data_IF_657797313493
#
_entry.id   IF_657797313493
#
_cell.length_a   1.000
_cell.length_b   1.000
_cell.length_c   1.000
_cell.angle_alpha   90.00
_cell.angle_beta   90.00
_cell.angle_gamma   90.00
#
_symmetry.space_group_name_H-M   'P 1'
#
loop_
_entity.id
_entity.type
_entity.pdbx_description
1 polymer ?
#
# COMPACT_ATOMS: atom_id res chain seq x y z
N UNK A 1 4.14 13.30 -16.82
CA UNK A 1 3.71 13.63 -14.66
C UNK A 1 4.87 13.84 -13.69
N UNK A 2 5.64 13.00 -13.77
CA UNK A 2 6.35 12.43 -12.54
C UNK A 2 7.54 13.61 -12.40
N UNK A 3 7.87 13.52 -13.58
CA UNK A 3 8.93 14.91 -14.17
C UNK A 3 8.70 16.29 -13.40
N UNK A 4 7.49 16.90 -13.97
CA UNK A 4 6.93 17.94 -13.32
C UNK A 4 6.60 18.68 -11.89
N UNK A 5 6.10 17.02 -11.33
CA UNK A 5 6.27 16.90 -10.02
C UNK A 5 8.12 17.01 -9.46
N UNK A 6 8.43 16.59 -9.68
CA UNK A 6 10.16 17.08 -9.54
C UNK A 6 10.59 18.37 -9.38
N UNK A 7 10.06 18.70 -10.74
CA UNK A 7 10.41 20.43 -10.91
C UNK A 7 9.95 21.49 -10.04
N UNK A 8 8.60 20.70 -9.46
CA UNK A 8 8.01 21.59 -9.00
C UNK A 8 8.41 21.55 -7.15
N UNK A 9 8.87 20.09 -6.53
CA UNK A 9 9.80 19.85 -5.61
C UNK A 9 10.77 20.33 -5.69
N UNK A 10 11.85 21.17 -6.84
CA UNK A 10 12.92 21.71 -6.34
C UNK A 10 13.06 23.30 -6.53
N UNK A 11 11.70 23.20 -7.06
CA UNK A 11 11.48 24.64 -7.50
C UNK A 11 10.61 25.42 -5.64
N UNK A 12 10.58 24.57 -4.58
CA UNK A 12 9.49 24.69 -4.02
C UNK A 12 8.14 25.13 -3.75
N UNK A 13 7.65 24.38 -4.73
CA UNK A 13 6.28 24.92 -5.54
C UNK A 13 5.24 23.83 -4.22
N UNK A 14 4.37 24.34 -3.62
CA UNK A 14 3.43 23.51 -3.45
C UNK A 14 2.02 23.99 -3.51
N UNK A 15 1.20 22.94 -4.58
CA UNK A 15 0.02 23.44 -5.37
C UNK A 15 -1.15 22.94 -4.49
N UNK A 16 -2.08 23.93 -3.73
CA UNK A 16 -2.77 23.41 -3.03
C UNK A 16 -4.47 23.11 -3.65
N UNK A 17 -4.83 23.93 -4.87
CA UNK A 17 -5.36 23.39 -5.87
C UNK A 17 -5.17 23.20 -7.03
N UNK A 18 -5.94 21.49 -7.02
CA UNK A 18 -5.55 21.05 -8.49
C UNK A 18 -6.78 21.04 -9.10
N UNK A 19 -7.59 21.55 -10.02
CA UNK A 19 -8.23 21.62 -10.87
C UNK A 19 -8.74 20.36 -12.23
N UNK A 20 -9.47 20.26 -12.22
CA UNK A 20 -9.56 19.26 -13.59
C UNK A 20 -10.07 19.73 -14.76
N UNK A 21 -9.07 19.70 -15.65
CA UNK A 21 -9.16 20.13 -17.26
C UNK A 21 -10.82 20.08 -17.52
N UNK A 22 -11.06 20.99 -18.19
CA UNK A 22 -12.44 21.68 -18.97
C UNK A 22 -12.43 21.61 -20.35
N UNK A 23 -12.77 21.33 -21.22
CA UNK A 23 -12.29 21.58 -22.48
C UNK A 23 -13.27 23.25 -23.00
N UNK A 24 -12.54 23.98 -23.05
CA UNK A 24 -12.88 25.54 -23.29
C UNK A 24 -13.19 25.26 -25.05
N UNK A 25 -14.22 25.83 -25.65
CA UNK A 25 -14.24 25.74 -26.78
C UNK A 25 -13.38 26.65 -27.31
N UNK A 26 -12.63 26.62 -28.94
CA UNK A 26 -11.69 27.83 -29.49
C UNK A 26 -10.55 27.66 -28.85
N UNK A 27 -10.02 26.63 -27.70
CA UNK A 27 -8.75 26.28 -27.18
C UNK A 27 -7.74 25.25 -27.73
N UNK A 28 -6.54 25.64 -27.93
CA UNK A 28 -5.90 24.29 -28.52
C UNK A 28 -5.70 23.26 -27.33
N UNK A 29 -6.12 23.61 -26.30
CA UNK A 29 -5.82 22.19 -25.10
C UNK A 29 -7.37 21.45 -25.51
N UNK A 30 -7.90 21.61 -26.08
CA UNK A 30 -9.34 21.05 -26.15
C UNK A 30 -9.34 20.53 -27.72
N UNK A 31 -8.72 21.44 -28.95
CA UNK A 31 -8.38 20.76 -30.34
C UNK A 31 -7.45 19.45 -29.49
N UNK A 32 -6.21 19.55 -28.36
CA UNK A 32 -5.50 18.15 -27.77
C UNK A 32 -6.65 17.22 -27.45
N UNK A 33 -6.99 17.62 -26.57
CA UNK A 33 -8.08 17.08 -25.64
C UNK A 33 -9.41 15.58 -26.76
N UNK A 34 -9.76 16.14 -27.62
CA UNK A 34 -10.33 15.29 -28.62
C UNK A 34 -9.75 14.57 -29.60
N UNK A 35 -8.84 15.00 -30.18
CA UNK A 35 -7.75 14.56 -31.42
C UNK A 35 -6.48 13.83 -31.06
N UNK A 36 -6.18 14.10 -29.65
CA UNK A 36 -4.70 13.59 -29.34
C UNK A 36 -3.75 14.13 -30.25
N UNK A 37 -3.91 15.39 -30.64
CA UNK A 37 -2.28 15.30 -31.45
C UNK A 37 -2.27 16.87 -31.78
N UNK A 38 -0.87 16.78 -31.50
CA UNK A 38 -0.25 18.25 -31.22
C UNK A 38 -0.85 19.57 -32.21
N UNK A 39 -1.42 20.52 -32.19
CA UNK A 39 -2.43 21.44 -32.85
C UNK A 39 -1.81 22.58 -33.33
N UNK A 40 -0.35 22.58 -32.95
CA UNK A 40 0.98 23.39 -33.42
C UNK A 40 1.43 23.09 -34.18
N UNK A 41 1.38 21.79 -34.38
CA UNK A 41 1.94 21.31 -35.88
C UNK A 41 1.17 21.25 -37.16
N UNK A 42 1.77 20.12 -38.58
CA UNK A 42 1.06 19.83 -39.32
C UNK A 42 0.33 18.64 -39.06
N UNK A 43 -0.66 18.63 -38.93
CA UNK A 43 -1.31 17.51 -38.80
C UNK A 43 -1.66 16.06 -39.70
N UNK A 44 -0.87 15.18 -39.54
CA UNK A 44 -0.79 14.13 -40.50
C UNK A 44 -0.80 12.73 -40.06
N UNK A 45 -0.65 11.96 -40.41
CA UNK A 45 -0.06 10.76 -40.21
C UNK A 45 0.66 10.13 -39.13
N UNK A 46 2.02 10.97 -39.56
CA UNK A 46 3.43 10.73 -38.95
C UNK A 46 2.85 11.81 -37.67
N UNK A 47 2.26 12.16 -36.96
CA UNK A 47 1.98 13.70 -36.52
C UNK A 47 1.84 13.30 -35.01
N UNK A 48 2.93 14.24 -34.15
CA UNK A 48 3.20 13.67 -32.31
C UNK A 48 1.54 13.61 -31.76
N UNK A 49 1.68 12.04 -31.47
CA UNK A 49 0.62 11.99 -30.38
C UNK A 49 0.78 12.72 -28.87
N UNK A 50 -0.31 13.45 -28.38
CA UNK A 50 -0.30 13.67 -27.62
C UNK A 50 -1.45 12.62 -26.19
N UNK A 51 -0.30 12.34 -24.98
CA UNK A 51 -1.30 11.62 -24.06
C UNK A 51 -2.04 12.12 -23.15
N UNK A 52 -3.78 12.26 -23.53
CA UNK A 52 -4.46 12.55 -22.53
C UNK A 52 -5.04 11.65 -21.48
N UNK A 53 -4.73 12.13 -20.75
CA UNK A 53 -5.56 11.12 -19.45
C UNK A 53 -7.02 11.42 -19.65
N UNK A 54 -8.07 10.52 -19.70
CA UNK A 54 -9.50 10.87 -19.63
C UNK A 54 -10.31 10.11 -18.74
N UNK A 55 -9.43 9.08 -18.10
CA UNK A 55 -9.93 7.84 -17.16
C UNK A 55 -9.43 8.55 -15.68
N UNK A 56 -10.34 8.50 -14.96
CA UNK A 56 -10.23 8.95 -13.24
C UNK A 56 -8.90 8.29 -12.35
N UNK A 57 -8.88 6.88 -12.86
CA UNK A 57 -7.52 6.49 -11.72
C UNK A 57 -6.46 7.37 -12.40
N UNK A 58 -6.25 7.63 -13.77
CA UNK A 58 -4.80 8.25 -14.04
C UNK A 58 -5.21 9.81 -13.48
N UNK A 59 -5.89 10.20 -13.88
CA UNK A 59 -6.09 11.74 -13.29
C UNK A 59 -6.08 11.83 -11.90
N UNK A 60 -6.63 10.97 -11.23
CA UNK A 60 -5.79 11.11 -9.36
C UNK A 60 -5.04 10.63 -9.52
N UNK A 61 -3.90 9.97 -10.02
CA UNK A 61 -2.92 9.84 -10.05
C UNK A 61 -1.90 10.83 -10.08
N UNK A 62 -2.13 11.27 -11.74
CA UNK A 62 -1.81 12.74 -11.48
C UNK A 62 -1.94 14.09 -10.61
N UNK A 63 -2.79 13.85 -10.16
CA UNK A 63 -3.01 15.02 -9.24
C UNK A 63 -2.50 14.63 -7.86
N UNK A 64 -2.51 13.55 -7.78
CA UNK A 64 -1.65 13.08 -6.39
C UNK A 64 -0.24 13.97 -6.47
N UNK A 65 0.09 13.25 -7.90
CA UNK A 65 1.61 14.04 -8.09
C UNK A 65 2.01 15.26 -8.09
N UNK A 66 0.86 16.01 -8.47
CA UNK A 66 0.85 17.19 -7.94
C UNK A 66 1.13 17.86 -6.77
N UNK A 67 0.15 17.13 -6.15
CA UNK A 67 0.02 17.35 -4.45
C UNK A 67 0.90 16.49 -3.60
N UNK A 68 2.44 16.43 -3.79
CA UNK A 68 3.51 15.16 -3.08
C UNK A 68 3.56 15.23 -2.16
N UNK A 69 3.27 16.54 -1.15
CA UNK A 69 3.43 17.19 -0.03
C UNK A 69 2.31 16.55 1.12
N UNK A 70 1.23 16.11 0.11
CA UNK A 70 -0.38 15.59 1.04
C UNK A 70 0.16 14.18 1.60
N UNK A 71 -0.06 13.55 2.66
CA UNK A 71 0.32 12.78 3.47
C UNK A 71 -0.66 11.03 2.61
N UNK A 72 -1.99 11.71 2.65
CA UNK A 72 -3.24 10.54 1.58
C UNK A 72 -2.93 10.18 0.60
N UNK A 73 -1.71 11.12 -0.51
CA UNK A 73 -1.89 10.63 -1.34
C UNK A 73 -0.14 9.48 -1.56
N UNK A 74 0.47 9.81 -0.10
CA UNK A 74 1.70 9.05 -0.78
C UNK A 74 1.81 7.59 -1.22
N UNK A 75 0.56 6.59 -0.34
CA UNK A 75 0.51 5.41 -0.75
C UNK A 75 0.14 5.17 -2.11
N UNK A 76 -0.37 6.07 -3.01
CA UNK A 76 -1.05 5.50 -4.11
C UNK A 76 0.48 6.13 -5.28
N UNK A 77 0.58 7.07 -4.86
CA UNK A 77 2.33 7.70 -5.33
C UNK A 77 3.35 6.47 -5.70
N UNK A 78 3.51 5.88 -3.79
CA UNK A 78 4.37 4.83 -4.54
C UNK A 78 4.12 3.92 -4.92
N UNK A 79 3.09 3.40 -5.31
CA UNK A 79 2.42 2.09 -5.61
C UNK A 79 2.72 2.46 -7.26
N UNK A 80 2.59 3.60 -7.69
CA UNK A 80 2.72 4.03 -9.28
C UNK A 80 4.22 4.35 -9.45
N UNK A 81 4.68 4.41 -8.73
CA UNK A 81 6.38 4.86 -9.06
C UNK A 81 6.84 3.18 -9.10
N UNK A 82 6.77 2.63 -8.38
CA UNK A 82 7.13 0.66 -8.25
C UNK A 82 6.74 0.35 -9.37
N UNK A 83 5.18 0.48 -9.77
CA UNK A 83 5.10 0.13 -11.09
C UNK A 83 6.65 0.61 -12.55
N UNK A 84 6.12 1.69 -12.22
CA UNK A 84 7.20 2.75 -13.08
C UNK A 84 8.72 2.34 -13.04
N UNK A 85 9.03 1.31 -12.20
CA UNK A 85 10.40 0.95 -11.94
C UNK A 85 11.50 2.56 -11.22
N UNK A 86 10.66 3.54 -10.76
CA UNK A 86 11.19 4.30 -10.18
C UNK A 86 11.44 4.96 -8.40
N UNK A 87 11.41 2.98 -8.61
CA UNK A 87 12.16 2.94 -6.64
C UNK A 87 12.84 4.08 -6.08
N UNK A 88 14.13 4.33 -6.66
CA UNK A 88 15.10 5.46 -6.16
C UNK A 88 14.42 6.83 -5.87
N UNK A 89 12.95 7.32 -6.27
CA UNK A 89 12.56 8.55 -5.89
C UNK A 89 11.69 8.40 -4.51
N UNK A 90 12.06 7.25 -3.67
CA UNK A 90 11.11 6.89 -2.69
C UNK A 90 12.44 6.72 -1.75
N UNK A 91 12.13 7.70 -0.59
CA UNK A 91 12.92 8.40 0.48
C UNK A 91 12.83 9.36 1.41
N UNK A 92 14.15 9.57 2.19
CA UNK A 92 14.04 10.80 2.98
C UNK A 92 14.92 11.81 2.51
N UNK A 93 15.46 11.63 1.21
CA UNK A 93 16.28 12.67 0.51
C UNK A 93 15.81 13.37 -0.06
N UNK A 94 16.27 14.82 -0.41
CA UNK A 94 15.37 15.77 -0.90
C UNK A 94 15.11 15.65 -2.46
N UNK A 95 15.96 14.94 -2.97
CA UNK A 95 15.75 14.51 -4.48
C UNK A 95 14.57 13.22 -4.42
N UNK A 96 14.19 12.99 -3.55
CA UNK A 96 12.95 11.64 -3.68
C UNK A 96 11.77 12.48 -3.56
N UNK A 97 10.80 12.22 -4.35
CA UNK A 97 9.17 12.94 -3.97
C UNK A 97 8.84 12.50 -2.84
N UNK A 98 8.65 11.05 -2.59
CA UNK A 98 7.81 10.94 -1.39
C UNK A 98 8.50 9.77 -0.34
N UNK A 99 8.32 10.30 0.99
CA UNK A 99 9.13 9.53 2.36
C UNK A 99 8.79 7.67 1.86
N UNK A 100 9.76 7.07 2.18
CA UNK A 100 9.44 5.69 2.48
C UNK A 100 8.47 5.46 3.33
N UNK A 101 7.91 4.67 3.41
CA UNK A 101 6.70 3.59 4.11
C UNK A 101 7.04 3.77 5.35
N UNK A 102 6.00 4.40 6.63
CA UNK A 102 6.28 4.53 7.60
C UNK A 102 6.04 2.92 8.40
N UNK A 103 6.63 2.85 9.62
CA UNK A 103 6.11 1.24 10.27
C UNK A 103 5.04 1.05 10.50
N UNK A 104 4.13 2.12 11.25
CA UNK A 104 2.94 2.26 11.04
C UNK A 104 2.12 2.02 10.23
N UNK A 105 2.61 2.67 9.05
CA UNK A 105 1.14 2.58 7.60
C UNK A 105 1.46 1.18 7.53
N UNK A 106 3.28 0.26 7.30
CA UNK A 106 2.79 -0.82 7.05
C UNK A 106 2.38 -2.04 7.79
N UNK A 107 2.22 -1.84 8.97
CA UNK A 107 1.57 -2.53 9.96
C UNK A 107 -0.18 -2.53 9.67
N UNK A 108 -0.42 -1.35 9.20
CA UNK A 108 -2.16 -0.88 8.90
C UNK A 108 -2.46 -1.98 7.91
N UNK A 109 -1.41 -1.45 6.88
CA UNK A 109 -1.59 -2.31 5.55
C UNK A 109 -1.22 -4.12 5.73
N UNK A 110 -0.72 -4.60 6.46
CA UNK A 110 -0.43 -5.58 7.09
C UNK A 110 -2.18 -6.12 7.49
N UNK A 111 -2.26 -4.84 8.30
CA UNK A 111 -3.67 -5.47 9.09
C UNK A 111 -5.03 -5.48 8.22
N UNK A 112 -5.30 -4.87 7.58
CA UNK A 112 -6.06 -4.46 6.47
C UNK A 112 -6.05 -5.97 5.48
N UNK A 113 -4.80 -5.99 5.00
CA UNK A 113 -4.95 -7.91 4.49
C UNK A 113 -5.17 -8.91 5.13
N UNK A 114 -4.96 -8.40 6.89
CA UNK A 114 -5.32 -9.83 7.40
C UNK A 114 -6.76 -9.74 7.27
N UNK A 115 -7.65 -8.85 7.30
CA UNK A 115 -9.31 -8.82 7.74
C UNK A 115 -10.12 -9.03 5.84
N UNK A 116 -8.93 -9.22 4.90
CA UNK A 116 -9.73 -9.15 3.42
C UNK A 116 -9.54 -11.07 3.50
N UNK A 117 -10.56 -11.47 3.93
CA UNK A 117 -10.66 -12.83 3.37
C UNK A 117 -11.15 -12.88 2.16
N UNK A 118 -10.33 -13.95 1.12
CA UNK A 118 -11.18 -13.62 -0.66
C UNK A 118 -12.01 -14.08 -0.24
N UNK A 119 -13.69 -13.67 -0.96
CA UNK A 119 -14.48 -14.21 -1.37
C UNK A 119 -14.26 -15.55 -2.26
N UNK A 120 -14.24 -16.82 -1.39
CA UNK A 120 -14.16 -17.59 -2.27
C UNK A 120 -16.07 -18.10 -3.63
N UNK A 121 -15.33 -17.88 -4.86
CA UNK A 121 -16.38 -18.39 -5.64
C UNK A 121 -16.45 -19.94 -6.18
N UNK A 122 -17.42 -20.48 -6.73
CA UNK A 122 -17.15 -21.61 -7.59
C UNK A 122 -16.42 -22.05 -8.69
N UNK A 123 -15.22 -21.19 -8.81
CA UNK A 123 -14.44 -21.06 -9.84
C UNK A 123 -13.00 -21.16 -9.03
N UNK A 124 -12.87 -20.64 -7.51
CA UNK A 124 -11.71 -20.85 -6.96
C UNK A 124 -11.34 -21.96 -7.02
N UNK A 125 -9.96 -22.52 -7.11
CA UNK A 125 -9.39 -23.79 -6.66
C UNK A 125 -9.31 -24.24 -5.29
N UNK A 126 -10.00 -24.84 -5.23
CA UNK A 126 -10.17 -26.05 -3.87
C UNK A 126 -8.92 -25.96 -3.13
N UNK A 127 -7.82 -25.92 -3.43
CA UNK A 127 -6.56 -25.85 -2.70
C UNK A 127 -6.90 -24.99 -1.28
N UNK A 128 -7.47 -23.67 -1.51
CA UNK A 128 -7.45 -22.48 -0.29
C UNK A 128 -8.77 -23.02 0.22
N UNK A 129 -9.71 -23.77 0.54
CA UNK A 129 -11.15 -24.11 0.85
C UNK A 129 -10.89 -24.97 2.41
N UNK A 130 -9.81 -25.75 2.31
CA UNK A 130 -9.55 -26.93 3.22
C UNK A 130 -8.50 -26.12 4.45
N UNK A 131 -8.85 -24.79 5.09
CA UNK A 131 -8.28 -24.74 6.23
C UNK A 131 -9.48 -24.65 7.55
N UNK A 132 -10.06 -25.46 7.88
CA UNK A 132 -11.06 -25.86 9.13
C UNK A 132 -10.17 -25.33 10.50
N UNK A 133 -10.36 -24.83 11.59
CA UNK A 133 -9.81 -25.37 12.78
C UNK A 133 -10.47 -26.04 12.96
N UNK A 134 -9.77 -27.44 12.58
CA UNK A 134 -10.50 -29.24 13.94
C UNK A 134 -8.85 -29.36 13.51
N UNK A 135 -8.48 -29.52 15.04
CA UNK A 135 -7.48 -29.11 15.47
C UNK A 135 -6.85 -28.64 17.14
N UNK A 136 -7.83 -28.44 17.50
CA UNK A 136 -7.67 -27.83 18.92
C UNK A 136 -8.53 -29.09 19.96
N UNK A 137 -7.39 -30.23 20.31
CA UNK A 137 -7.99 -30.95 21.13
C UNK A 137 -6.94 -30.79 22.09
N UNK A 138 -7.82 -30.05 23.59
CA UNK A 138 -7.30 -30.00 24.86
C UNK A 138 -6.85 -31.56 25.21
N UNK A 139 -5.74 -31.59 25.67
CA UNK A 139 -5.28 -31.85 26.79
C UNK A 139 -4.58 -31.51 28.51
N UNK A 140 -5.72 -31.47 29.08
CA UNK A 140 -6.45 -31.47 30.39
C UNK A 140 -7.19 -32.47 30.50
N UNK A 141 -7.35 -33.36 31.31
CA UNK A 141 -6.49 -33.60 32.89
C UNK A 141 -7.03 -35.40 33.09
N UNK A 142 -6.05 -35.97 33.87
CA UNK A 142 -6.34 -36.85 34.84
C UNK A 142 -7.60 -38.24 34.79
N UNK A 143 -7.24 -39.08 36.13
CA UNK A 143 -6.67 -39.30 37.43
C UNK A 143 -5.75 -40.50 37.94
N UNK A 144 -5.06 -40.28 38.85
CA UNK A 144 -4.93 -41.48 40.16
C UNK A 144 -3.91 -42.32 40.27
N UNK A 145 -3.69 -42.82 41.37
CA UNK A 145 -2.04 -42.89 41.52
C UNK A 145 -2.41 -44.72 41.93
N UNK A 146 -1.50 -45.41 42.50
CA UNK A 146 -0.90 -46.11 43.82
C UNK A 146 0.23 -46.05 44.20
N UNK A 147 0.91 -45.56 45.08
CA UNK A 147 1.36 -45.67 46.19
C UNK A 147 1.73 -46.98 46.87
N UNK A 148 3.22 -47.16 46.95
CA UNK A 148 3.52 -48.22 47.34
C UNK A 148 4.52 -47.29 48.78
N UNK A 149 4.13 -47.42 49.77
CA UNK A 149 4.52 -47.51 51.17
C UNK A 149 6.10 -47.98 51.68
N UNK A 150 6.82 -47.50 52.19
CA UNK A 150 8.46 -47.26 52.99
C UNK A 150 8.52 -46.76 53.44
N UNK A 151 8.34 -47.05 55.19
CA UNK A 151 8.95 -47.07 56.16
C UNK A 151 9.13 -45.50 56.90
N UNK A 152 9.07 -44.91 57.83
CA UNK A 152 9.49 -44.82 59.27
C UNK A 152 10.96 -44.87 59.65
N UNK A 153 11.36 -43.78 60.32
CA UNK A 153 11.61 -43.22 61.80
C UNK A 153 12.81 -42.36 61.79
N UNK A 154 13.10 -41.27 62.25
CA UNK A 154 13.34 -40.77 63.64
C UNK A 154 13.32 -38.97 63.61
N UNK A 155 12.71 -38.85 64.61
CA UNK A 155 12.88 -37.60 65.01
C UNK A 155 13.86 -37.37 66.66
N UNK A 156 14.69 -36.54 66.96
CA UNK A 156 14.81 -36.15 67.88
C UNK A 156 15.23 -33.97 68.06
N UNK A 157 15.00 -33.49 68.78
CA UNK A 157 15.09 -32.33 68.94
C UNK A 157 16.10 -31.64 70.48
N UNK A 158 16.30 -30.88 70.46
CA UNK A 158 17.45 -30.07 71.76
C UNK A 158 18.86 -30.06 71.82
N UNK A 159 19.74 -29.27 72.27
CA UNK A 159 19.40 -28.23 72.82
C UNK A 159 20.92 -27.80 73.30
N UNK A 160 21.25 -26.57 73.59
CA UNK A 160 22.58 -25.85 74.44
C UNK A 160 23.56 -26.04 73.90
N UNK A 161 24.38 -24.86 74.28
CA UNK A 161 25.40 -24.38 74.74
C UNK A 161 24.80 -22.89 75.63
#
# INVERSE_FOLDING_TARGET
MVNLALWLKQHRFRLDQVQNFYPSPLANSTTMYYTGKNPLGKIGYKSEDVVIPKGDKQRRLHKALLRYHDPANWPLIRTALEAMGKKHLIGSRRDCLVPAPTIDEMREARRQNRNTRPALTKHTPVAHQRQTPAGAKKATSAPSRPVKAGAKKHSKTAAGR
#
